data_IF_172685372512
#
_entry.id   IF_172685372512
#
_cell.length_a   1.000
_cell.length_b   1.000
_cell.length_c   1.000
_cell.angle_alpha   90.00
_cell.angle_beta   90.00
_cell.angle_gamma   90.00
#
_symmetry.space_group_name_H-M   'P 1'
#
loop_
_entity.id
_entity.type
_entity.pdbx_description
1 polymer ?
#
# COMPACT_ATOMS: atom_id res chain seq x y z
N UNK A 1 8.96 -28.78 -23.91
CA UNK A 1 9.35 -27.24 -23.56
C UNK A 1 8.24 -26.72 -22.44
N UNK A 2 8.50 -26.25 -21.48
CA UNK A 2 7.94 -25.60 -20.30
C UNK A 2 7.80 -24.51 -20.19
N UNK A 3 6.59 -24.15 -21.35
CA UNK A 3 6.24 -22.69 -21.02
C UNK A 3 6.11 -21.65 -20.11
N UNK A 4 5.35 -22.61 -19.03
CA UNK A 4 5.08 -22.19 -17.91
C UNK A 4 5.96 -21.84 -17.14
N UNK A 5 7.39 -22.01 -16.98
CA UNK A 5 8.04 -21.46 -16.24
C UNK A 5 9.15 -20.49 -17.49
N UNK A 6 8.57 -20.29 -18.80
CA UNK A 6 9.51 -18.91 -19.54
C UNK A 6 8.63 -17.90 -18.78
N UNK A 7 7.09 -18.39 -18.97
CA UNK A 7 6.33 -17.58 -18.92
C UNK A 7 6.52 -16.73 -17.23
N UNK A 8 6.14 -17.71 -16.57
CA UNK A 8 6.52 -17.26 -15.07
C UNK A 8 8.01 -16.47 -14.59
N UNK A 9 9.00 -17.04 -15.25
CA UNK A 9 10.52 -16.14 -14.88
C UNK A 9 10.45 -14.98 -15.61
N UNK A 10 9.87 -14.89 -16.60
CA UNK A 10 10.01 -13.79 -17.52
C UNK A 10 8.98 -12.47 -16.40
N UNK A 11 7.83 -13.17 -16.35
CA UNK A 11 7.16 -12.23 -15.32
C UNK A 11 7.29 -11.86 -13.72
N UNK A 12 8.49 -12.28 -12.91
CA UNK A 12 8.82 -12.03 -11.62
C UNK A 12 9.77 -11.15 -12.27
N UNK A 13 10.74 -11.51 -13.74
CA UNK A 13 11.93 -10.48 -13.74
C UNK A 13 11.16 -9.24 -13.93
N UNK A 14 10.12 -8.66 -15.03
CA UNK A 14 9.73 -7.22 -15.59
C UNK A 14 8.78 -7.25 -13.65
N UNK A 15 7.89 -7.62 -13.02
CA UNK A 15 7.09 -7.24 -11.88
C UNK A 15 8.26 -6.75 -10.62
N UNK A 16 9.46 -7.25 -10.58
CA UNK A 16 9.66 -6.69 -9.58
C UNK A 16 10.65 -5.29 -10.31
N UNK A 17 11.00 -5.24 -11.53
CA UNK A 17 11.39 -4.02 -11.67
C UNK A 17 10.37 -3.02 -11.67
N UNK A 18 9.20 -3.60 -11.91
CA UNK A 18 7.26 -2.55 -11.91
C UNK A 18 7.75 -2.02 -10.99
N UNK A 19 7.70 -3.18 -9.60
CA UNK A 19 6.89 -2.94 -8.54
C UNK A 19 8.12 -1.72 -7.66
N UNK A 20 9.51 -1.84 -8.09
CA UNK A 20 10.84 -0.98 -7.58
C UNK A 20 10.60 0.26 -8.48
N UNK A 21 9.96 0.55 -9.39
CA UNK A 21 9.53 1.88 -9.80
C UNK A 21 8.30 2.47 -9.19
N UNK A 22 7.25 1.44 -9.40
CA UNK A 22 6.19 2.35 -8.53
C UNK A 22 6.78 2.45 -7.18
N UNK A 23 7.36 1.72 -6.01
CA UNK A 23 7.64 1.89 -5.29
C UNK A 23 7.85 3.66 -4.79
N UNK A 24 9.46 3.60 -5.83
CA UNK A 24 10.25 4.66 -5.76
C UNK A 24 9.23 6.30 -6.38
N UNK A 25 8.82 5.75 -7.51
CA UNK A 25 7.62 7.04 -7.56
C UNK A 25 6.74 7.29 -6.66
N UNK A 26 5.93 6.38 -5.95
CA UNK A 26 5.15 6.77 -4.70
C UNK A 26 5.78 7.76 -3.98
N UNK A 27 7.37 7.12 -3.71
CA UNK A 27 8.39 7.96 -2.50
C UNK A 27 8.16 9.39 -3.05
N UNK A 28 8.95 9.91 -4.68
CA UNK A 28 8.91 11.03 -5.11
C UNK A 28 7.80 11.81 -5.16
N UNK A 29 6.82 11.42 -5.23
CA UNK A 29 5.14 11.92 -5.35
C UNK A 29 5.04 12.37 -3.95
N UNK A 30 5.59 11.47 -2.79
CA UNK A 30 5.20 12.12 -1.29
C UNK A 30 5.64 13.54 -1.25
N UNK A 31 7.53 12.83 -1.27
CA UNK A 31 8.32 14.22 -1.68
C UNK A 31 7.86 15.41 -2.18
N UNK A 32 7.10 15.74 -3.00
CA UNK A 32 6.77 16.39 -4.16
C UNK A 32 5.55 16.89 -4.00
N UNK A 33 4.70 16.58 -3.05
CA UNK A 33 3.25 16.85 -2.06
C UNK A 33 3.87 17.52 -0.96
N UNK A 34 4.66 17.42 -0.40
CA UNK A 34 5.40 18.03 0.58
C UNK A 34 6.15 19.14 0.17
N UNK A 35 6.69 19.48 -0.85
CA UNK A 35 7.67 20.70 -1.34
C UNK A 35 6.88 21.36 -2.05
N UNK A 36 5.68 21.00 -2.90
CA UNK A 36 4.88 21.76 -4.01
C UNK A 36 3.83 21.87 -3.56
N UNK A 37 2.97 21.64 -2.55
CA UNK A 37 1.96 21.84 -1.84
C UNK A 37 1.98 23.50 -1.39
N UNK A 38 2.82 24.09 -1.21
CA UNK A 38 2.77 25.57 -1.34
C UNK A 38 2.71 26.31 -2.59
N UNK A 39 3.42 25.56 -3.78
CA UNK A 39 2.99 26.55 -4.77
C UNK A 39 2.37 26.28 -5.82
N UNK A 40 1.27 25.32 -5.78
CA UNK A 40 -0.58 25.01 -6.20
C UNK A 40 -0.78 26.71 -5.76
N UNK A 41 -2.20 26.76 -6.84
CA UNK A 41 -3.36 27.29 -6.64
C UNK A 41 -4.16 27.65 -4.96
N UNK A 42 -4.28 28.91 -4.91
CA UNK A 42 -4.72 28.63 -3.16
C UNK A 42 -5.65 27.56 -3.40
N UNK A 43 -7.02 27.90 -4.11
CA UNK A 43 -7.76 26.92 -4.29
C UNK A 43 -7.74 25.49 -4.09
N UNK A 44 -6.47 25.14 -4.83
CA UNK A 44 -6.49 23.32 -4.67
C UNK A 44 -5.39 23.15 -3.25
N UNK A 45 -4.19 24.13 -3.02
CA UNK A 45 -3.38 23.97 -1.75
C UNK A 45 -4.29 24.17 -0.26
N UNK A 46 -5.12 24.76 -0.52
CA UNK A 46 -6.11 25.21 0.55
C UNK A 46 -6.41 23.67 1.23
N UNK A 47 -6.87 22.94 0.89
CA UNK A 47 -7.54 21.55 1.05
C UNK A 47 -6.54 20.51 1.30
N UNK A 48 -5.20 20.55 0.90
CA UNK A 48 -4.11 19.35 0.93
C UNK A 48 -3.24 19.75 1.49
N UNK A 49 -3.26 21.25 1.84
CA UNK A 49 -1.93 21.41 2.88
C UNK A 49 -1.26 20.62 4.25
N UNK A 50 -2.11 19.58 4.65
CA UNK A 50 -2.15 19.32 5.71
C UNK A 50 -2.68 17.54 5.24
N UNK A 51 -2.50 17.00 4.50
CA UNK A 51 -2.69 15.49 4.56
C UNK A 51 -2.19 15.09 5.23
N UNK A 52 -0.90 15.12 5.83
CA UNK A 52 -0.37 14.24 6.58
C UNK A 52 -1.46 14.16 8.42
N UNK A 53 -1.43 15.44 8.68
CA UNK A 53 -2.05 15.60 9.76
C UNK A 53 -3.83 14.77 9.35
N UNK A 54 -4.57 15.12 8.32
CA UNK A 54 -5.53 14.53 8.42
C UNK A 54 -5.57 13.07 8.03
N UNK A 55 -4.42 12.29 7.33
CA UNK A 55 -4.41 11.07 7.54
C UNK A 55 -4.32 10.50 8.91
N UNK A 56 -3.43 10.72 9.64
CA UNK A 56 -2.89 10.63 11.29
C UNK A 56 -4.25 10.89 12.07
N UNK A 57 -5.11 11.85 11.87
CA UNK A 57 -6.75 12.36 12.35
C UNK A 57 -7.42 11.02 11.97
N UNK A 58 -7.55 10.51 11.15
CA UNK A 58 -8.08 9.39 10.59
C UNK A 58 -8.09 7.95 10.60
N UNK A 59 -6.80 7.75 10.80
CA UNK A 59 -6.23 6.32 11.08
C UNK A 59 -5.20 6.15 12.41
N UNK A 60 -4.83 7.04 12.87
CA UNK A 60 -4.49 6.61 14.04
C UNK A 60 -2.57 6.53 14.08
N UNK A 61 -2.16 6.74 13.05
CA UNK A 61 -0.66 6.86 12.55
C UNK A 61 -0.71 7.61 11.51
N UNK A 62 1.03 7.78 11.31
CA UNK A 62 1.38 8.64 10.14
C UNK A 62 1.77 7.77 9.18
N UNK A 63 1.53 8.43 8.02
CA UNK A 63 1.94 7.85 6.42
C UNK A 63 3.25 7.46 6.51
N UNK A 64 4.36 8.05 7.29
CA UNK A 64 6.08 7.16 7.88
C UNK A 64 5.45 5.99 8.76
N UNK A 65 4.67 6.05 9.05
CA UNK A 65 4.72 4.70 10.22
C UNK A 65 3.87 4.00 9.51
N UNK A 66 3.28 4.00 8.52
CA UNK A 66 2.19 2.91 7.33
C UNK A 66 3.56 2.53 6.73
N UNK A 67 3.85 2.75 6.01
CA UNK A 67 4.99 3.09 5.10
C UNK A 67 6.14 2.15 5.72
N UNK A 68 6.72 2.47 6.86
CA UNK A 68 7.94 1.33 7.96
C UNK A 68 6.97 0.34 8.13
N UNK A 69 5.56 0.45 8.13
CA UNK A 69 5.24 -1.24 8.91
C UNK A 69 4.83 -1.85 7.71
N UNK A 70 4.90 -1.63 6.61
CA UNK A 70 4.83 -2.42 5.27
C UNK A 70 5.76 -2.73 4.44
N UNK A 71 6.96 -2.15 4.79
CA UNK A 71 8.06 -2.46 4.37
C UNK A 71 8.37 -3.18 5.04
N UNK A 72 8.25 -3.36 6.80
CA UNK A 72 8.92 -4.67 7.55
C UNK A 72 8.14 -5.70 7.03
N UNK A 73 6.80 -5.48 6.61
CA UNK A 73 5.75 -6.75 6.11
C UNK A 73 6.75 -7.16 5.16
N UNK A 74 6.82 -6.91 4.25
CA UNK A 74 7.44 -7.01 2.73
C UNK A 74 9.10 -7.83 2.83
N UNK A 75 10.06 -7.10 4.10
CA UNK A 75 10.94 -8.26 4.53
C UNK A 75 10.79 -9.57 4.82
N UNK A 76 9.74 -9.06 5.84
CA UNK A 76 9.30 -10.34 6.61
C UNK A 76 8.73 -11.47 5.74
N UNK A 77 8.43 -10.99 4.08
CA UNK A 77 7.53 -11.78 3.13
C UNK A 77 8.49 -12.48 2.20
N UNK A 78 9.94 -11.42 1.93
CA UNK A 78 11.10 -12.14 0.86
C UNK A 78 11.96 -12.64 2.26
N UNK A 79 11.83 -12.79 3.28
CA UNK A 79 13.12 -13.33 3.97
C UNK A 79 12.31 -14.66 4.17
N UNK A 80 10.68 -14.88 4.21
CA UNK A 80 10.61 -16.33 4.52
C UNK A 80 10.43 -17.17 3.08
N UNK A 81 10.41 -16.30 1.52
CA UNK A 81 10.43 -17.40 0.33
C UNK A 81 11.67 -17.90 0.31
N UNK A 82 12.94 -17.15 1.30
CA UNK A 82 14.61 -17.80 1.09
C UNK A 82 14.28 -19.09 2.13
N UNK A 83 13.57 -18.74 3.01
CA UNK A 83 13.76 -19.91 3.88
C UNK A 83 12.94 -21.27 3.61
N UNK A 84 12.91 -22.29 3.18
CA UNK A 84 12.00 -23.44 3.02
C UNK A 84 11.45 -24.08 4.21
N UNK A 85 11.69 -23.64 5.53
CA UNK A 85 11.04 -24.15 6.53
C UNK A 85 9.41 -23.84 6.02
N UNK A 86 8.68 -24.83 6.52
CA UNK A 86 7.41 -25.08 6.89
C UNK A 86 6.68 -24.54 7.58
N UNK A 87 7.15 -23.41 8.66
CA UNK A 87 7.04 -23.04 9.30
C UNK A 87 6.05 -21.69 9.41
N UNK A 88 4.56 -21.87 9.96
CA UNK A 88 3.96 -20.68 10.30
C UNK A 88 4.07 -19.76 9.07
N UNK A 89 3.11 -19.61 8.29
CA UNK A 89 3.20 -18.02 7.44
C UNK A 89 3.14 -16.73 7.89
N UNK A 90 1.42 -17.28 9.50
CA UNK A 90 1.45 -16.44 10.35
C UNK A 90 2.47 -15.34 10.63
N UNK A 91 2.19 -14.23 10.91
CA UNK A 91 2.99 -13.03 11.28
C UNK A 91 1.95 -12.67 12.56
N UNK A 92 3.00 -12.75 13.95
CA UNK A 92 2.28 -12.25 15.11
C UNK A 92 3.40 -10.81 15.61
N UNK A 93 2.20 -9.96 15.48
CA UNK A 93 2.86 -8.41 15.67
C UNK A 93 3.63 -8.42 16.62
N UNK A 94 3.37 -9.04 17.70
CA UNK A 94 3.96 -9.15 19.02
C UNK A 94 5.45 -9.76 19.07
N UNK A 95 5.65 -10.38 18.28
CA UNK A 95 6.76 -11.26 17.59
C UNK A 95 8.03 -10.61 16.51
N UNK A 96 7.20 -9.96 15.52
CA UNK A 96 7.42 -9.47 14.57
C UNK A 96 8.33 -8.00 14.89
N UNK A 97 7.71 -7.30 15.97
CA UNK A 97 7.67 -6.33 16.52
C UNK A 97 8.40 -5.69 18.04
N UNK A 98 8.87 -7.18 18.30
CA UNK A 98 9.46 -7.11 19.34
C UNK A 98 10.20 -5.81 19.61
N UNK A 99 10.42 -5.33 21.05
CA UNK A 99 11.36 -4.20 21.29
C UNK A 99 11.28 -3.15 20.41
N UNK A 100 10.41 -2.97 19.53
CA UNK A 100 10.17 -2.18 18.64
C UNK A 100 9.01 -0.74 19.25
N UNK A 101 9.45 0.44 18.89
CA UNK A 101 8.39 1.39 19.32
C UNK A 101 7.72 1.38 18.65
N UNK A 102 7.20 1.11 17.54
CA UNK A 102 5.96 0.80 16.69
C UNK A 102 5.44 0.08 17.02
N UNK A 103 5.78 -1.21 17.63
CA UNK A 103 4.48 -2.26 17.58
C UNK A 103 2.75 -2.03 17.91
N UNK A 104 2.09 -1.08 18.83
CA UNK A 104 1.71 -0.58 18.29
C UNK A 104 0.68 0.09 17.69
N UNK A 105 1.59 0.50 16.50
CA UNK A 105 1.03 1.47 15.73
C UNK A 105 1.73 0.40 14.56
N UNK A 106 1.98 -0.69 14.16
CA UNK A 106 2.12 -1.58 13.55
C UNK A 106 0.80 -2.42 13.24
N UNK A 107 0.26 -2.86 14.76
CA UNK A 107 -0.83 -3.68 15.12
C UNK A 107 -1.95 -2.92 14.46
N UNK A 108 -1.91 -2.05 14.61
CA UNK A 108 -3.57 -0.65 13.91
C UNK A 108 -3.37 -0.65 12.41
N UNK A 109 -2.02 -0.58 11.94
CA UNK A 109 -1.87 -0.28 10.10
C UNK A 109 -2.41 -2.13 9.75
N UNK A 110 -1.55 -3.06 10.69
CA UNK A 110 -2.23 -4.29 10.23
C UNK A 110 -3.68 -4.77 10.56
N UNK A 111 -4.10 -3.97 11.68
CA UNK A 111 -5.87 -4.53 11.44
C UNK A 111 -6.26 -3.68 10.41
N UNK A 112 -6.13 -2.19 10.18
CA UNK A 112 -6.65 -1.29 8.72
C UNK A 112 -6.46 -1.78 7.51
N UNK A 113 -5.37 -2.72 7.69
CA UNK A 113 -5.05 -3.52 6.14
C UNK A 113 -5.58 -5.24 6.10
N UNK A 114 -6.52 -5.28 6.94
CA UNK A 114 -6.86 -6.84 7.07
C UNK A 114 -8.25 -7.23 7.06
N UNK A 115 -8.69 -8.10 6.88
CA UNK A 115 -10.07 -8.60 6.44
C UNK A 115 -9.98 -10.02 7.51
N UNK A 116 -10.77 -10.79 8.01
CA UNK A 116 -11.08 -12.00 8.34
C UNK A 116 -11.42 -12.68 7.00
N UNK A 117 -11.43 -14.35 7.32
CA UNK A 117 -12.28 -15.12 6.44
C UNK A 117 -13.82 -14.76 5.96
N UNK A 118 -14.35 -14.82 7.08
CA UNK A 118 -15.55 -14.08 6.88
C UNK A 118 -15.90 -13.25 5.98
N UNK A 119 -15.07 -11.75 6.31
CA UNK A 119 -15.37 -10.56 5.44
C UNK A 119 -15.12 -11.00 4.08
N UNK A 120 -13.83 -11.78 3.82
CA UNK A 120 -13.58 -11.99 2.03
C UNK A 120 -14.67 -12.88 1.20
N UNK A 121 -15.23 -13.96 2.27
CA UNK A 121 -16.19 -15.23 1.75
C UNK A 121 -17.73 -13.95 1.53
N UNK A 122 -18.20 -13.01 2.33
CA UNK A 122 -18.74 -12.27 2.24
C UNK A 122 -18.68 -11.43 0.90
N UNK A 123 -17.50 -10.75 0.39
CA UNK A 123 -17.23 -9.81 -0.12
C UNK A 123 -17.29 -10.52 -1.94
N UNK A 124 -16.87 -11.88 -1.84
CA UNK A 124 -16.71 -12.88 -3.30
C UNK A 124 -18.03 -13.08 -2.93
N UNK A 125 -19.29 -13.32 -2.11
CA UNK A 125 -20.53 -13.75 -2.21
C UNK A 125 -20.75 -12.31 -3.35
N UNK A 126 -21.07 -11.29 -2.77
CA UNK A 126 -21.14 -10.26 -3.46
C UNK A 126 -21.12 -9.51 -4.80
N UNK A 127 -19.82 -9.60 -4.86
CA UNK A 127 -19.29 -9.61 -6.39
C UNK A 127 -19.20 -11.01 -7.34
N UNK A 128 -19.47 -11.80 -6.74
CA UNK A 128 -19.58 -13.48 -7.67
C UNK A 128 -19.92 -13.06 -9.23
N UNK A 129 -20.58 -11.71 -9.72
CA UNK A 129 -20.92 -11.69 -11.32
C UNK A 129 -19.61 -10.63 -11.78
N UNK A 130 -18.86 -10.19 -10.72
CA UNK A 130 -17.62 -9.13 -11.70
C UNK A 130 -16.68 -9.99 -10.88
N UNK A 131 -16.32 -11.00 -12.07
CA UNK A 131 -14.55 -11.88 -11.22
C UNK A 131 -13.10 -11.04 -11.73
N UNK A 132 -13.62 -9.99 -12.40
CA UNK A 132 -12.35 -8.66 -12.26
C UNK A 132 -12.30 -8.05 -11.06
N UNK A 133 -12.95 -8.04 -10.45
CA UNK A 133 -13.24 -6.84 -9.19
C UNK A 133 -12.09 -7.78 -8.17
N UNK A 134 -11.08 -6.74 -7.89
CA UNK A 134 -9.88 -7.20 -6.99
C UNK A 134 -9.89 -6.38 -5.88
N UNK A 135 -10.84 -5.20 -5.78
CA UNK A 135 -10.44 -4.25 -5.06
C UNK A 135 -10.26 -4.26 -3.43
N UNK A 136 -11.54 -5.83 -2.84
CA UNK A 136 -10.93 -6.11 -1.39
C UNK A 136 -9.54 -6.89 -1.30
N UNK A 137 -9.17 -7.51 -2.12
CA UNK A 137 -7.51 -7.62 -2.10
C UNK A 137 -6.70 -6.79 -1.83
N UNK A 138 -6.91 -5.96 -2.76
CA UNK A 138 -5.79 -4.26 -2.85
C UNK A 138 -5.97 -3.64 -1.61
N UNK A 139 -7.27 -3.49 -0.93
CA UNK A 139 -7.49 -2.76 -0.20
C UNK A 139 -7.13 -3.22 1.16
N UNK A 140 -7.31 -4.74 1.33
CA UNK A 140 -7.19 -5.35 2.82
C UNK A 140 -5.88 -6.82 2.26
N UNK A 141 -4.90 -6.44 1.79
CA UNK A 141 -3.27 -7.52 1.59
C UNK A 141 -3.67 -8.46 2.73
N UNK A 142 -4.20 -8.32 4.06
CA UNK A 142 -4.09 -9.19 4.83
C UNK A 142 -4.87 -9.94 5.26
N UNK A 143 -4.98 -11.09 5.63
CA UNK A 143 -6.12 -12.08 6.27
C UNK A 143 -5.87 -11.94 7.88
N UNK A 144 -6.49 -11.58 8.55
CA UNK A 144 -6.44 -11.93 9.83
C UNK A 144 -7.03 -13.57 10.86
N UNK A 145 -6.04 -13.78 11.46
CA UNK A 145 -6.84 -15.24 12.66
C UNK A 145 -7.29 -14.29 13.84
N UNK A 146 -7.91 -15.53 14.32
CA UNK A 146 -8.76 -15.24 15.63
C UNK A 146 -8.02 -14.92 16.86
N UNK A 147 -6.71 -15.02 16.46
CA UNK A 147 -5.99 -14.45 17.21
C UNK A 147 -5.05 -13.30 17.50
N UNK A 148 -5.58 -12.35 16.42
CA UNK A 148 -5.29 -11.36 15.58
C UNK A 148 -2.98 -11.27 15.12
N UNK A 149 -3.16 -12.23 14.63
CA UNK A 149 -2.10 -12.87 13.45
C UNK A 149 -2.57 -12.58 12.01
N UNK A 150 -1.78 -12.29 11.44
CA UNK A 150 -1.74 -12.18 9.86
C UNK A 150 -1.59 -12.83 9.03
N UNK A 151 -1.72 -12.93 8.35
CA UNK A 151 -1.05 -13.45 6.54
C UNK A 151 -0.95 -13.01 4.99
N UNK A 152 -0.37 -12.25 4.64
CA UNK A 152 -0.27 -11.69 3.17
C UNK A 152 -0.80 -12.86 2.36
N UNK A 153 -1.86 -11.96 1.32
CA UNK A 153 -2.32 -13.07 0.24
C UNK A 153 -1.42 -12.83 -0.45
N UNK A 154 -0.55 -12.09 -1.30
CA UNK A 154 0.17 -12.06 -2.10
C UNK A 154 1.15 -11.37 -1.79
N UNK A 155 2.31 -11.37 -2.32
CA UNK A 155 3.36 -10.41 -2.52
C UNK A 155 2.86 -9.15 -3.40
N UNK A 156 1.99 -9.32 -4.82
CA UNK A 156 1.75 -8.44 -5.37
C UNK A 156 0.73 -7.16 -4.57
N UNK A 157 -0.30 -8.00 -3.49
CA UNK A 157 -1.06 -6.97 -3.10
C UNK A 157 -0.39 -6.14 -2.24
N UNK A 158 0.78 -7.07 -0.67
CA UNK A 158 1.49 -6.27 -0.42
C UNK A 158 2.40 -4.84 -0.69
N UNK A 159 2.79 -5.29 -1.94
CA UNK A 159 3.67 -3.95 -3.31
C UNK A 159 2.64 -3.03 -3.34
N UNK A 160 1.48 -3.48 -3.70
CA UNK A 160 0.71 -2.41 -3.97
C UNK A 160 0.45 -1.14 -3.30
N UNK A 161 0.30 -2.24 -1.60
CA UNK A 161 0.21 -1.34 -0.35
C UNK A 161 0.93 0.27 -0.64
N UNK A 162 2.24 0.19 -0.72
CA UNK A 162 3.61 1.08 -0.86
C UNK A 162 2.54 2.11 -1.70
N UNK A 163 1.76 2.47 -3.09
CA UNK A 163 1.68 3.44 -3.64
C UNK A 163 -0.38 3.35 -4.01
N UNK A 164 -0.38 2.21 -4.49
CA UNK A 164 -2.42 2.44 -4.83
C UNK A 164 -2.52 2.50 -3.93
N UNK A 165 -3.08 1.40 -2.25
CA UNK A 165 -3.70 1.21 -1.90
C UNK A 165 -3.72 2.53 -0.73
N UNK A 166 -1.79 3.44 -0.41
CA UNK A 166 -1.59 4.30 -0.21
C UNK A 166 -2.18 5.62 -0.56
N UNK A 167 -2.40 5.85 -1.54
CA UNK A 167 -3.05 6.81 -2.44
C UNK A 167 -4.55 6.74 -2.03
N UNK A 168 -5.30 5.80 -2.39
CA UNK A 168 -6.53 5.46 -2.02
C UNK A 168 -6.95 5.76 -0.25
N UNK A 169 -6.21 5.34 0.42
CA UNK A 169 -6.34 5.74 2.07
C UNK A 169 -5.90 7.24 2.33
N UNK A 170 -4.88 7.86 1.45
CA UNK A 170 -4.56 9.43 1.26
C UNK A 170 -6.20 10.03 0.83
N UNK A 171 -6.35 9.94 -0.16
CA UNK A 171 -7.97 10.53 -0.65
C UNK A 171 -9.27 9.83 -0.10
N UNK A 172 -9.39 8.76 0.62
CA UNK A 172 -10.42 8.82 1.39
C UNK A 172 -10.51 9.91 2.70
N UNK A 173 -8.80 10.37 2.87
CA UNK A 173 -9.03 11.07 3.78
C UNK A 173 -10.10 13.09 3.58
N UNK A 174 -10.41 12.78 2.46
CA UNK A 174 -11.11 13.89 1.54
C UNK A 174 -12.41 13.63 1.03
N UNK A 175 -13.58 12.73 1.66
CA UNK A 175 -15.17 12.10 0.91
C UNK A 175 -15.59 13.09 0.27
N UNK A 176 -15.23 14.62 0.54
CA UNK A 176 -16.66 15.51 0.13
C UNK A 176 -15.46 16.38 -1.60
N UNK A 177 -14.46 16.24 -1.40
CA UNK A 177 -13.69 16.64 -2.49
C UNK A 177 -12.74 15.99 -3.12
N UNK A 178 -13.51 14.68 -4.03
CA UNK A 178 -12.88 13.61 -4.68
C UNK A 178 -12.66 13.97 -5.71
N UNK A 179 -13.10 14.49 -6.27
CA UNK A 179 -12.55 15.03 -7.98
C UNK A 179 -11.82 16.03 -7.85
N UNK A 180 -11.11 16.70 -6.91
CA UNK A 180 -10.22 17.70 -6.54
C UNK A 180 -9.15 17.18 -6.11
N UNK A 181 -9.00 16.02 -5.67
CA UNK A 181 -7.60 15.49 -5.13
C UNK A 181 -7.07 14.54 -6.13
N UNK A 182 -8.08 14.07 -7.28
CA UNK A 182 -7.56 13.63 -8.32
C UNK A 182 -6.84 14.41 -9.45
N UNK A 183 -7.59 15.81 -9.31
CA UNK A 183 -6.91 16.74 -10.22
C UNK A 183 -5.96 17.17 -9.63
N UNK A 184 -5.52 17.48 -8.23
CA UNK A 184 -4.36 17.64 -7.67
C UNK A 184 -3.12 16.11 -7.78
N UNK A 185 -3.55 14.85 -7.34
CA UNK A 185 -2.34 14.09 -7.64
C UNK A 185 -1.92 13.72 -9.17
N UNK A 186 -3.23 13.79 -10.19
CA UNK A 186 -2.56 14.17 -11.83
C UNK A 186 -1.99 15.12 -11.27
N UNK A 187 -1.80 16.50 -11.35
CA UNK A 187 -0.68 17.54 -11.78
C UNK A 187 0.40 17.31 -11.02
N UNK A 188 0.39 16.60 -9.69
CA UNK A 188 2.09 15.99 -9.01
C UNK A 188 2.28 15.34 -10.05
N UNK A 189 1.51 14.25 -10.68
CA UNK A 189 2.50 13.11 -11.75
C UNK A 189 2.33 13.65 -12.89
N UNK A 190 2.03 14.94 -13.45
CA UNK A 190 2.72 15.47 -14.40
C UNK A 190 3.68 15.89 -14.04
N UNK A 191 4.29 16.86 -13.42
CA UNK A 191 5.40 17.50 -12.84
C UNK A 191 6.49 16.42 -12.46
N UNK A 192 6.04 15.19 -11.87
CA UNK A 192 7.20 13.83 -11.79
C UNK A 192 7.85 13.71 -13.32
N UNK A 193 6.54 13.63 -14.31
CA UNK A 193 7.11 13.30 -15.62
C UNK A 193 7.92 14.38 -16.15
N UNK A 194 7.33 15.52 -16.20
CA UNK A 194 8.43 16.70 -16.43
C UNK A 194 9.99 16.65 -15.88
N UNK A 195 10.22 16.79 -14.50
CA UNK A 195 11.43 16.16 -14.03
C UNK A 195 12.10 15.48 -14.32
N UNK A 196 11.48 14.01 -14.88
CA UNK A 196 11.80 12.93 -15.69
C UNK A 196 12.43 13.22 -16.88
N UNK A 197 11.99 13.92 -17.43
CA UNK A 197 12.09 14.17 -19.14
C UNK A 197 13.34 15.33 -19.03
N UNK A 198 13.51 16.41 -18.08
CA UNK A 198 14.23 17.41 -17.82
C UNK A 198 15.69 16.55 -17.61
N UNK A 199 15.34 15.51 -16.64
CA UNK A 199 16.65 15.10 -16.28
C UNK A 199 17.76 13.99 -17.15
N UNK A 200 16.84 13.82 -18.23
CA UNK A 200 17.48 12.98 -19.62
C UNK A 200 18.35 14.00 -20.33
#
# INVERSE_FOLDING_TARGET
>A
FDTANFVYGNYHINNDHNVASEIVRSFYMLERLDRDVNNFPDDVKGEFKDYRGEFNKKYGYSVAEYLFSIFKELELYIGRESYLSYRSFWIDPDVAYSGTKILNIAKKVLKNLSSDLTGYREWCRNTINEPWDFKMFLEKPFITSADDKYITISDFTLKNSFYENLFWSIKACYPETEDRIMSFYGRLYERYIQDHIESL
#
